data_IF_509913891991
#
_entry.id   IF_509913891991
#
_cell.length_a   1.000
_cell.length_b   1.000
_cell.length_c   1.000
_cell.angle_alpha   90.00
_cell.angle_beta   90.00
_cell.angle_gamma   90.00
#
_symmetry.space_group_name_H-M   'P 1'
#
loop_
_entity.id
_entity.type
_entity.pdbx_description
1 polymer ?
#
# COMPACT_ATOMS: atom_id res chain seq x y z
N UNK A 1 -0.39 6.79 -19.40
CA UNK A 1 -1.87 6.93 -18.64
C UNK A 1 -1.16 5.65 -17.37
N UNK A 2 -1.45 6.04 -16.35
CA UNK A 2 -1.23 5.14 -15.21
C UNK A 2 -2.37 3.96 -15.04
N UNK A 3 -2.05 2.70 -15.29
CA UNK A 3 -2.77 1.53 -14.81
C UNK A 3 -3.05 1.10 -13.49
N UNK A 4 -4.03 0.65 -13.31
CA UNK A 4 -4.51 0.16 -11.41
C UNK A 4 -4.62 -1.10 -11.81
N UNK A 5 -4.15 -1.99 -11.25
CA UNK A 5 -4.98 -3.27 -10.90
C UNK A 5 -5.46 -3.96 -9.23
N UNK A 6 -5.84 -4.93 -9.27
CA UNK A 6 -6.18 -5.44 -8.06
C UNK A 6 -6.40 -6.82 -7.71
N UNK A 7 -6.15 -7.14 -6.95
CA UNK A 7 -6.46 -8.79 -6.31
C UNK A 7 -7.77 -8.76 -5.96
N UNK A 8 -8.44 -10.09 -5.72
CA UNK A 8 -9.17 -10.09 -5.00
C UNK A 8 -9.91 -9.50 -3.78
N UNK A 9 -8.43 -9.31 -2.89
CA UNK A 9 -8.53 -9.50 -1.39
C UNK A 9 -8.55 -7.88 -1.84
N UNK A 10 -7.58 -6.99 -1.80
CA UNK A 10 -7.71 -5.54 -2.04
C UNK A 10 -9.04 -4.97 -3.08
N UNK A 11 -9.66 -5.57 -4.18
CA UNK A 11 -10.90 -5.03 -4.39
C UNK A 11 -12.12 -5.31 -3.49
N UNK A 12 -11.96 -6.45 -2.43
CA UNK A 12 -12.90 -6.25 -1.50
C UNK A 12 -12.58 -5.44 -0.57
N UNK A 13 -11.29 -5.24 -0.57
CA UNK A 13 -11.30 -3.97 0.72
C UNK A 13 -11.60 -2.91 0.21
N UNK A 14 -11.38 -2.23 -0.93
CA UNK A 14 -12.19 -0.98 -1.52
C UNK A 14 -13.38 -1.01 -1.31
N UNK A 15 -13.71 -1.94 -2.04
CA UNK A 15 -15.99 -2.29 -2.03
C UNK A 15 -16.15 -1.48 -0.67
N UNK A 16 -15.55 -2.25 0.76
CA UNK A 16 -16.01 -2.02 2.15
C UNK A 16 -15.77 -0.64 2.53
N UNK A 17 -15.10 0.29 1.94
CA UNK A 17 -14.84 1.96 1.91
C UNK A 17 -15.93 2.46 1.55
N UNK A 18 -17.07 3.84 1.99
CA UNK A 18 -18.00 4.23 1.63
C UNK A 18 -17.66 5.21 0.17
N UNK A 19 -18.33 4.85 -0.98
CA UNK A 19 -18.25 5.42 -2.52
C UNK A 19 -17.57 7.01 -2.51
N UNK A 20 -18.08 8.14 -1.62
CA UNK A 20 -17.49 9.04 -1.42
C UNK A 20 -15.83 9.33 -0.95
N UNK A 21 -15.30 8.22 -0.09
CA UNK A 21 -14.08 8.10 0.34
C UNK A 21 -13.40 7.49 -0.29
N UNK A 22 -13.68 6.49 -1.66
CA UNK A 22 -12.90 6.04 -2.46
C UNK A 22 -12.63 6.80 -3.69
N UNK A 23 -13.90 7.64 -3.59
CA UNK A 23 -13.00 8.78 -4.54
C UNK A 23 -11.87 9.68 -4.17
N UNK A 24 -12.13 10.07 -3.14
CA UNK A 24 -11.08 11.16 -2.50
C UNK A 24 -9.79 9.99 -2.59
N UNK A 25 -9.71 9.00 -2.29
CA UNK A 25 -8.49 8.00 -2.12
C UNK A 25 -7.41 8.06 -3.16
N UNK A 26 -8.18 7.29 -4.47
CA UNK A 26 -7.81 7.32 -5.60
C UNK A 26 -8.01 8.41 -6.42
N UNK A 27 -8.34 9.29 -6.15
CA UNK A 27 -8.06 10.84 -6.54
C UNK A 27 -6.26 11.53 -6.32
N UNK A 28 -5.93 11.12 -5.40
CA UNK A 28 -5.06 11.88 -4.22
C UNK A 28 -3.73 10.23 -4.79
N UNK A 29 -4.38 9.15 -4.89
CA UNK A 29 -3.46 8.01 -5.46
C UNK A 29 -2.70 8.13 -7.05
N UNK A 30 -1.41 9.04 -6.71
CA UNK A 30 -0.73 8.99 -8.36
C UNK A 30 1.09 8.37 -8.15
N UNK A 31 1.26 7.38 -8.70
CA UNK A 31 2.39 6.82 -8.55
C UNK A 31 3.07 7.91 -9.09
N UNK A 32 4.31 8.45 -8.98
CA UNK A 32 5.29 9.01 -9.58
C UNK A 32 6.25 8.32 -9.77
N UNK A 33 7.51 8.29 -10.31
CA UNK A 33 8.99 7.88 -10.54
C UNK A 33 9.62 7.84 -9.10
N UNK A 34 9.65 9.24 -8.32
CA UNK A 34 10.25 9.35 -7.44
C UNK A 34 9.60 8.56 -6.31
N UNK A 35 8.64 7.76 -6.07
CA UNK A 35 7.91 7.03 -5.27
C UNK A 35 8.92 5.44 -5.56
N UNK A 36 9.22 5.24 -7.21
CA UNK A 36 9.54 4.11 -7.23
C UNK A 36 11.09 4.01 -6.97
N UNK A 37 11.88 5.18 -6.95
CA UNK A 37 13.38 5.24 -6.30
C UNK A 37 13.52 5.06 -4.73
N UNK A 38 12.52 5.63 -3.88
CA UNK A 38 12.80 5.73 -2.70
C UNK A 38 12.75 7.27 -2.70
N UNK A 39 12.77 8.03 -3.18
CA UNK A 39 12.80 9.60 -2.92
C UNK A 39 11.27 9.86 -3.50
N UNK A 40 10.40 9.80 -2.85
CA UNK A 40 8.85 10.73 -3.05
C UNK A 40 8.80 11.70 -2.81
N UNK A 41 8.52 12.44 -4.20
CA UNK A 41 7.92 14.05 -3.85
C UNK A 41 7.20 14.34 -2.60
N UNK A 42 6.00 13.49 -2.75
CA UNK A 42 4.81 13.14 -2.15
C UNK A 42 5.07 12.70 -0.48
N UNK A 43 4.86 13.41 0.46
CA UNK A 43 5.31 12.54 1.79
C UNK A 43 4.53 11.53 2.15
N UNK A 44 3.08 11.64 1.02
CA UNK A 44 2.26 10.34 1.56
C UNK A 44 2.97 9.09 0.85
N UNK A 45 3.75 8.89 -0.01
CA UNK A 45 4.40 8.16 -0.30
C UNK A 45 5.44 7.54 0.33
N UNK A 46 5.99 5.82 0.89
CA UNK A 46 7.50 5.87 1.44
C UNK A 46 6.70 4.68 1.31
N UNK A 47 8.23 3.63 1.79
CA UNK A 47 8.14 1.94 1.57
C UNK A 47 8.59 1.23 2.58
N UNK A 48 8.07 0.04 2.52
CA UNK A 48 8.17 -1.05 3.60
C UNK A 48 8.63 -1.66 2.82
N UNK A 49 10.29 -1.98 3.57
CA UNK A 49 11.52 -3.32 3.26
C UNK A 49 12.00 -3.79 4.40
N UNK A 50 12.44 -4.90 3.61
CA UNK A 50 13.00 -6.01 4.38
C UNK A 50 13.91 -7.11 3.92
N UNK A 51 14.58 -7.48 3.95
CA UNK A 51 15.66 -8.63 3.55
C UNK A 51 15.82 -8.08 1.86
N UNK A 52 15.64 -7.23 1.30
CA UNK A 52 15.66 -6.61 -0.53
C UNK A 52 14.09 -7.24 -0.90
N UNK A 53 13.35 -6.94 0.09
CA UNK A 53 11.54 -7.44 -0.43
C UNK A 53 11.29 -6.20 -0.13
N UNK A 54 11.02 -4.95 -1.27
CA UNK A 54 10.15 -3.96 -1.36
C UNK A 54 8.43 -3.76 -1.38
N UNK A 55 7.94 -3.21 -0.31
CA UNK A 55 6.33 -2.97 -1.03
C UNK A 55 6.20 -1.11 -0.75
N UNK A 56 5.55 -0.76 -1.52
CA UNK A 56 5.46 0.63 -1.87
C UNK A 56 3.79 1.10 -0.90
N UNK A 57 4.02 2.32 0.33
CA UNK A 57 2.72 2.82 0.73
C UNK A 57 2.79 4.05 0.27
N UNK A 58 1.12 4.17 0.12
CA UNK A 58 0.15 5.53 0.25
C UNK A 58 -0.19 5.56 1.02
N UNK A 59 -0.13 7.17 1.64
CA UNK A 59 -1.19 6.97 2.95
C UNK A 59 -2.35 8.31 2.49
N UNK A 60 -3.59 8.07 2.77
CA UNK A 60 -4.58 9.15 2.26
C UNK A 60 -4.73 10.32 2.99
N UNK A 61 -4.91 11.61 2.72
CA UNK A 61 -5.04 12.74 2.95
C UNK A 61 -5.19 12.84 4.25
N UNK A 62 -5.92 11.99 4.81
CA UNK A 62 -6.58 12.12 6.27
C UNK A 62 -6.11 11.04 7.21
N UNK A 63 -5.16 10.67 6.54
CA UNK A 63 -4.55 9.73 7.44
C UNK A 63 -5.39 8.12 7.59
N UNK A 64 -6.27 7.77 7.19
CA UNK A 64 -6.96 7.08 7.44
C UNK A 64 -6.80 5.65 6.58
N UNK A 65 -6.67 5.28 5.57
CA UNK A 65 -6.14 4.53 4.47
C UNK A 65 -4.86 4.13 4.48
N UNK A 66 -4.12 2.96 3.98
CA UNK A 66 -2.97 2.51 3.45
C UNK A 66 -2.99 2.09 2.46
N UNK A 67 -2.58 2.21 1.37
CA UNK A 67 -2.71 1.34 0.35
C UNK A 67 -1.29 0.62 -0.44
N UNK A 68 -0.92 -1.00 -0.04
CA UNK A 68 0.21 -0.76 -0.20
C UNK A 68 -0.11 -2.15 -1.51
N UNK A 69 1.00 -1.47 -2.65
CA UNK A 69 1.58 -1.95 -4.30
C UNK A 69 2.91 -2.19 -4.22
N UNK A 70 2.91 -2.82 -5.43
CA UNK A 70 3.83 -2.97 -5.97
C UNK A 70 3.65 -2.30 -7.77
N UNK A 71 4.78 -2.46 -8.37
CA UNK A 71 4.67 -1.77 -9.72
C UNK A 71 5.43 -3.19 -10.59
N UNK A 72 4.14 -3.08 -11.41
CA UNK A 72 4.93 -4.30 -12.73
C UNK A 72 4.88 -4.00 -14.02
N UNK A 73 5.59 -4.23 -14.85
CA UNK A 73 5.57 -4.12 -16.21
C UNK A 73 4.44 -5.09 -17.06
N UNK A 74 3.42 -4.47 -18.07
CA UNK A 74 2.79 -5.13 -19.03
C UNK A 74 3.66 -5.45 -19.80
N UNK A 75 2.96 -6.15 -21.33
CA UNK A 75 3.39 -6.82 -22.32
C UNK A 75 3.90 -5.58 -23.19
N UNK A 76 3.10 -4.50 -22.85
CA UNK A 76 3.78 -2.97 -23.53
C UNK A 76 4.99 -2.36 -23.00
N UNK A 77 5.66 -2.95 -21.82
CA UNK A 77 6.04 -2.00 -21.20
C UNK A 77 6.16 -0.79 -20.33
N UNK A 78 4.70 -0.98 -20.26
CA UNK A 78 4.28 0.21 -19.30
C UNK A 78 3.57 -0.55 -17.70
N UNK A 79 4.15 1.12 -16.94
CA UNK A 79 4.27 0.58 -15.78
C UNK A 79 2.84 0.26 -15.13
N UNK A 80 2.59 -0.66 -14.77
CA UNK A 80 0.97 -1.33 -13.59
C UNK A 80 1.34 -1.20 -12.35
N UNK A 81 0.71 -0.67 -11.42
CA UNK A 81 0.45 -0.05 -9.94
C UNK A 81 -0.63 -1.69 -9.50
N UNK A 82 -0.01 -2.32 -8.86
CA UNK A 82 -0.64 -3.52 -8.40
C UNK A 82 -0.80 -3.73 -7.13
N UNK A 83 -2.10 -2.83 -6.74
CA UNK A 83 -2.64 -2.49 -4.79
C UNK A 83 -2.62 -4.08 -4.24
N UNK A 84 -1.80 -4.47 -3.45
CA UNK A 84 -1.80 -5.80 -2.77
C UNK A 84 -3.13 -5.67 -1.52
N UNK A 85 -2.75 -4.74 -0.80
CA UNK A 85 -3.47 -4.70 -0.01
C UNK A 85 -4.25 -3.03 0.50
N UNK A 86 -5.41 -2.64 0.92
CA UNK A 86 -5.77 -1.44 1.51
C UNK A 86 -6.30 -1.86 2.59
N UNK A 87 -5.78 -1.34 3.37
CA UNK A 87 -6.05 -1.24 5.06
C UNK A 87 -6.60 0.26 5.87
N UNK A 88 -7.20 0.26 6.79
CA UNK A 88 -7.68 1.03 7.29
C UNK A 88 -6.54 1.27 8.24
N UNK A 89 -6.39 2.50 9.14
CA UNK A 89 -5.20 2.86 9.88
C UNK A 89 -5.65 2.17 11.39
N UNK A 90 -6.87 2.16 11.83
CA UNK A 90 -7.19 1.27 13.05
C UNK A 90 -6.58 -0.04 12.79
N UNK A 91 -7.20 -1.16 11.84
CA UNK A 91 -6.22 -2.65 11.77
C UNK A 91 -4.99 -2.12 11.97
N UNK A 92 -4.51 -1.31 11.78
CA UNK A 92 -2.80 -1.33 11.66
C UNK A 92 -2.37 -0.48 13.31
N UNK A 93 -3.23 -0.74 14.44
CA UNK A 93 -2.95 -0.34 15.62
C UNK A 93 -2.88 -1.42 16.34
N UNK A 94 -3.07 -2.48 15.95
CA UNK A 94 -3.04 -3.74 16.29
C UNK A 94 -1.55 -4.30 16.42
N UNK A 95 -0.80 -3.41 15.16
CA UNK A 95 0.76 -3.64 15.06
C UNK A 95 1.16 -2.75 15.99
N UNK A 96 1.37 -1.50 16.49
CA UNK A 96 1.76 -0.67 16.78
C UNK A 96 1.58 -0.61 17.93
N UNK A 97 0.30 -1.20 19.07
CA UNK A 97 0.36 -1.02 20.30
C UNK A 97 0.82 -1.33 21.43
N UNK A 98 1.80 -2.44 21.14
CA UNK A 98 2.56 -2.98 21.98
C UNK A 98 3.64 -2.48 22.27
N UNK A 99 4.13 -1.15 21.30
CA UNK A 99 5.59 -0.82 21.15
C UNK A 99 5.47 0.98 21.22
N UNK A 100 4.13 1.78 21.55
CA UNK A 100 3.99 3.21 21.79
C UNK A 100 5.03 3.82 20.98
N UNK A 101 5.14 3.78 19.42
CA UNK A 101 5.87 4.37 18.66
C UNK A 101 4.59 5.05 17.32
N UNK A 102 5.11 6.29 17.32
CA UNK A 102 3.85 7.10 16.15
C UNK A 102 4.38 7.09 14.77
N UNK A 103 3.57 7.50 14.29
CA UNK A 103 3.23 7.33 12.77
C UNK A 103 4.75 7.50 12.07
N UNK A 104 5.64 8.10 12.50
CA UNK A 104 7.34 8.13 11.62
C UNK A 104 7.94 6.47 12.06
N UNK A 105 7.46 5.80 12.64
CA UNK A 105 7.97 4.37 12.70
C UNK A 105 6.48 3.60 12.49
N UNK A 106 6.07 4.10 11.69
CA UNK A 106 5.33 3.18 10.97
C UNK A 106 5.44 1.73 9.87
N UNK A 107 6.49 2.36 9.04
CA UNK A 107 6.95 1.45 8.22
C UNK A 107 8.13 0.39 8.29
N UNK A 108 8.95 1.16 9.27
CA UNK A 108 10.05 0.51 10.25
C UNK A 108 9.57 -0.67 10.75
N UNK A 109 8.12 -0.42 11.76
CA UNK A 109 7.39 -1.83 12.20
C UNK A 109 6.87 -3.01 11.60
N UNK A 110 6.51 -2.16 10.45
CA UNK A 110 6.03 -2.98 9.68
C UNK A 110 6.52 -3.91 9.07
N UNK A 111 7.72 -3.76 8.81
CA UNK A 111 8.84 -4.03 7.52
C UNK A 111 9.49 -5.24 8.70
N UNK A 112 9.18 -5.27 10.12
CA UNK A 112 9.53 -6.40 10.86
C UNK A 112 8.72 -7.29 11.34
N UNK A 113 7.49 -6.47 11.22
CA UNK A 113 6.02 -7.68 11.47
C UNK A 113 6.17 -9.01 10.52
N UNK A 114 5.86 -10.28 11.41
CA UNK A 114 5.74 -11.26 10.37
C UNK A 114 4.28 -11.17 9.57
N UNK A 115 3.24 -10.82 10.58
CA UNK A 115 1.66 -10.65 10.21
C UNK A 115 1.76 -9.24 9.39
N UNK A 116 2.62 -8.35 9.28
CA UNK A 116 1.95 -7.53 7.74
C UNK A 116 2.51 -8.17 6.79
N UNK A 117 3.62 -9.05 6.76
CA UNK A 117 4.26 -9.38 5.87
C UNK A 117 3.55 -10.38 4.52
N UNK A 118 2.77 -11.49 6.19
CA UNK A 118 1.52 -12.49 5.78
C UNK A 118 0.70 -11.70 4.57
N UNK A 119 -0.04 -10.36 5.71
CA UNK A 119 -0.69 -10.17 4.67
C UNK A 119 -0.56 -9.27 3.14
N UNK A 120 0.44 -9.07 2.98
CA UNK A 120 1.00 -8.85 1.54
C UNK A 120 1.30 -9.70 1.05
N UNK A 121 1.39 -11.33 1.18
CA UNK A 121 1.87 -12.16 0.67
C UNK A 121 0.39 -12.73 0.26
N UNK A 122 -0.52 -12.79 1.06
CA UNK A 122 -2.44 -13.19 0.74
C UNK A 122 -2.51 -12.66 -0.51
N UNK A 123 -2.16 -11.14 -0.52
CA UNK A 123 -2.50 -10.01 -1.74
C UNK A 123 -2.09 -10.61 -3.02
N UNK A 124 -0.68 -11.15 -2.83
CA UNK A 124 0.18 -11.59 -4.25
C UNK A 124 0.06 -12.83 -4.44
N UNK A 125 -0.32 -13.81 -3.58
CA UNK A 125 -1.44 -15.17 -3.96
C UNK A 125 -2.29 -14.88 -4.71
N UNK A 126 -3.55 -13.72 -4.10
CA UNK A 126 -4.30 -13.39 -5.14
C UNK A 126 -4.30 -12.96 -6.23
N UNK A 127 -4.08 -12.29 -6.39
CA UNK A 127 -3.09 -11.73 -8.08
C UNK A 127 -2.61 -12.84 -9.07
N UNK A 128 -2.40 -13.69 -8.42
CA UNK A 128 -1.80 -15.23 -9.17
C UNK A 128 -1.97 -16.54 -9.82
N UNK A 129 -3.81 -15.41 -9.54
CA UNK A 129 -4.47 -16.60 -9.72
C UNK A 129 -5.25 -16.99 -11.17
#
# INVERSE_FOLDING_TARGET
MQQIAFNEISAAEVSAIPAMQQLKLFFSFKVDEGCLTGNPIDPRFGIVERDGRRIYRFRSDEDEYRIYFTVEKNADGDNVVVVQRVLHADSLKDFFFRSGMGHDGEDKKLAKSRSFWKLIDDGEKAARK
#
